data_IF_222209590936
#
_entry.id   IF_222209590936
#
_cell.length_a   1.000
_cell.length_b   1.000
_cell.length_c   1.000
_cell.angle_alpha   90.00
_cell.angle_beta   90.00
_cell.angle_gamma   90.00
#
_symmetry.space_group_name_H-M   'P 1'
#
loop_
_entity.id
_entity.type
_entity.pdbx_description
1 polymer ?
#
# COMPACT_ATOMS: atom_id res chain seq x y z
N UNK A 1 2.69 17.62 12.16
CA UNK A 1 3.25 16.38 11.93
C UNK A 1 4.08 15.69 10.81
N UNK A 2 4.85 15.09 11.22
CA UNK A 2 5.97 15.01 9.91
C UNK A 2 5.22 14.12 9.27
N UNK A 3 5.76 14.45 7.53
CA UNK A 3 5.23 13.69 6.65
C UNK A 3 5.84 12.07 7.22
N UNK A 4 4.91 10.91 7.26
CA UNK A 4 5.56 9.75 7.65
C UNK A 4 5.64 8.89 6.51
N UNK A 5 7.45 8.85 6.41
CA UNK A 5 8.33 8.22 5.27
C UNK A 5 8.08 6.75 4.59
N UNK A 6 7.02 6.04 6.07
CA UNK A 6 6.41 4.35 5.95
C UNK A 6 5.70 4.52 4.26
N UNK A 7 5.15 5.35 3.94
CA UNK A 7 4.26 5.15 3.04
C UNK A 7 5.33 5.03 1.62
N UNK A 8 6.51 5.43 1.58
CA UNK A 8 7.39 5.94 0.51
C UNK A 8 7.88 4.21 0.54
N UNK A 9 8.09 3.57 1.53
CA UNK A 9 8.68 2.24 1.13
C UNK A 9 7.70 1.12 1.05
N UNK A 10 6.22 1.76 1.34
CA UNK A 10 5.07 0.56 1.04
C UNK A 10 4.85 0.85 -0.37
N UNK A 11 4.97 1.81 -1.20
CA UNK A 11 4.74 2.18 -2.27
C UNK A 11 5.78 1.55 -3.10
N UNK A 12 7.23 1.65 -2.74
CA UNK A 12 8.07 1.15 -3.71
C UNK A 12 7.96 -0.15 -4.10
N UNK A 13 7.55 -1.04 -2.82
CA UNK A 13 7.20 -2.62 -2.75
C UNK A 13 5.76 -2.75 -3.61
N UNK A 14 5.03 -2.04 -4.00
CA UNK A 14 3.82 -1.41 -4.81
C UNK A 14 4.45 -1.51 -6.10
N UNK A 15 5.07 -0.89 -6.27
CA UNK A 15 6.19 -0.58 -7.80
C UNK A 15 7.03 -2.12 -8.35
N UNK A 16 7.20 -2.53 -7.65
CA UNK A 16 8.02 -3.74 -7.77
C UNK A 16 7.10 -5.16 -7.65
N UNK A 17 6.02 -4.88 -7.31
CA UNK A 17 5.36 -5.87 -7.44
C UNK A 17 4.35 -5.93 -9.05
N UNK A 18 4.15 -4.82 -9.17
CA UNK A 18 3.38 -4.27 -10.85
C UNK A 18 4.20 -4.39 -11.47
N UNK A 19 5.62 -4.17 -11.38
CA UNK A 19 7.10 -4.58 -12.57
C UNK A 19 7.34 -5.89 -12.74
N UNK A 20 6.79 -7.18 -11.50
CA UNK A 20 6.64 -8.37 -11.96
C UNK A 20 5.81 -9.24 -12.23
N UNK A 21 4.58 -8.57 -11.92
CA UNK A 21 3.20 -8.73 -12.82
C UNK A 21 3.45 -8.75 -13.85
N UNK A 22 3.25 -7.61 -14.56
CA UNK A 22 3.54 -6.88 -15.95
C UNK A 22 4.41 -8.20 -16.79
N UNK A 23 5.29 -8.96 -16.36
CA UNK A 23 6.49 -9.81 -17.16
C UNK A 23 6.01 -11.29 -16.86
N UNK A 24 4.86 -11.41 -16.47
CA UNK A 24 4.27 -12.84 -16.36
C UNK A 24 3.03 -12.85 -17.25
N UNK A 25 3.42 -14.18 -17.73
CA UNK A 25 1.67 -14.87 -18.85
C UNK A 25 0.77 -14.23 -18.14
N UNK A 26 -0.20 -13.62 -18.44
CA UNK A 26 -1.60 -13.57 -18.19
C UNK A 26 -2.11 -15.02 -18.19
N UNK A 27 -3.21 -15.32 -16.70
CA UNK A 27 -3.71 -16.11 -17.04
C UNK A 27 -3.68 -17.25 -16.30
N UNK A 28 -1.93 -17.06 -16.22
CA UNK A 28 -1.11 -18.45 -15.42
C UNK A 28 -1.25 -18.75 -14.15
N UNK A 29 -1.23 -19.43 -13.55
CA UNK A 29 -1.30 -19.75 -12.10
C UNK A 29 -0.13 -18.91 -11.27
N UNK A 30 0.68 -18.47 -11.90
CA UNK A 30 2.18 -17.73 -11.00
C UNK A 30 1.63 -16.59 -11.27
N UNK A 31 0.96 -15.69 -12.33
CA UNK A 31 0.67 -14.61 -12.64
C UNK A 31 -0.78 -14.39 -11.39
N UNK A 32 -1.88 -15.43 -11.27
CA UNK A 32 -2.70 -15.26 -10.61
C UNK A 32 -2.51 -15.10 -8.82
N UNK A 33 -1.27 -15.42 -8.88
CA UNK A 33 -0.57 -15.76 -7.25
C UNK A 33 -0.01 -14.11 -7.48
N UNK A 34 0.70 -13.81 -8.54
CA UNK A 34 1.23 -12.50 -8.42
C UNK A 34 0.28 -10.60 -8.30
N UNK A 35 -1.10 -11.16 -8.84
CA UNK A 35 -2.20 -10.59 -8.91
C UNK A 35 -2.41 -10.65 -7.18
N UNK A 36 -2.70 -11.59 -6.74
CA UNK A 36 -3.05 -11.62 -5.33
C UNK A 36 -2.30 -11.00 -4.47
N UNK A 37 -0.62 -10.95 -4.86
CA UNK A 37 0.16 -10.55 -3.93
C UNK A 37 0.12 -8.72 -3.94
N UNK A 38 -0.16 -8.60 -5.27
CA UNK A 38 -0.03 -6.73 -5.80
C UNK A 38 -1.63 -6.21 -4.98
N UNK A 39 -2.58 -6.91 -4.66
CA UNK A 39 -4.11 -6.71 -4.40
C UNK A 39 -3.63 -6.36 -3.10
N UNK A 40 -2.86 -7.38 -1.89
CA UNK A 40 -2.60 -7.45 -1.00
C UNK A 40 -1.95 -6.08 -0.29
N UNK A 41 -0.91 -5.41 -1.20
CA UNK A 41 -0.30 -4.33 -0.68
C UNK A 41 -0.73 -3.11 -1.55
N UNK A 42 -1.99 -3.33 -2.28
CA UNK A 42 -2.94 -2.19 -2.15
C UNK A 42 -3.55 -2.06 -0.77
N UNK A 43 -3.81 -2.80 -0.46
CA UNK A 43 -4.77 -3.20 0.87
C UNK A 43 -3.97 -2.58 2.01
N UNK A 44 -3.15 -3.04 1.99
CA UNK A 44 -1.90 -2.05 3.04
C UNK A 44 -1.54 -0.92 2.87
N UNK A 45 -1.82 -0.58 1.86
CA UNK A 45 -0.99 1.14 1.55
C UNK A 45 -2.29 1.89 2.06
N UNK A 46 -3.70 1.32 1.63
CA UNK A 46 -5.24 2.06 2.44
C UNK A 46 -5.43 1.85 3.20
N UNK A 47 -5.09 0.81 4.31
CA UNK A 47 -5.03 0.88 5.28
C UNK A 47 -3.97 2.12 6.21
N UNK A 48 -3.09 1.67 6.16
CA UNK A 48 -1.75 3.35 6.45
C UNK A 48 -2.00 4.38 6.04
N UNK A 49 -2.68 4.87 5.11
CA UNK A 49 -3.19 6.08 4.88
C UNK A 49 -4.59 6.59 5.76
N UNK A 50 -4.96 5.50 5.94
CA UNK A 50 -6.54 5.51 6.54
C UNK A 50 -6.38 5.84 8.30
N UNK A 51 -5.44 5.06 8.49
CA UNK A 51 -4.99 5.24 10.17
C UNK A 51 -4.23 5.93 10.06
N UNK A 52 -3.41 7.10 9.45
CA UNK A 52 -2.53 8.01 9.37
C UNK A 52 -3.72 10.02 9.97
N UNK A 53 -4.66 9.39 8.48
CA UNK A 53 -5.45 10.32 8.47
C UNK A 53 -6.70 10.17 9.49
N UNK A 54 -7.15 9.24 10.62
CA UNK A 54 -7.74 9.39 12.28
C UNK A 54 -6.49 9.29 13.19
N UNK A 55 -5.21 8.97 13.01
CA UNK A 55 -4.64 9.96 14.02
C UNK A 55 -4.40 10.88 14.04
N UNK A 56 -4.15 11.91 12.85
CA UNK A 56 -4.36 13.19 12.37
C UNK A 56 -5.17 14.28 13.08
N UNK A 57 -6.48 13.37 12.47
CA UNK A 57 -7.97 13.97 13.34
C UNK A 57 -7.89 14.17 14.42
N UNK A 58 -7.82 12.66 15.30
CA UNK A 58 -7.64 13.09 16.78
C UNK A 58 -6.58 13.68 17.50
N UNK A 59 -5.44 14.28 17.16
CA UNK A 59 -4.60 14.95 17.80
C UNK A 59 -5.38 16.62 17.44
N UNK A 60 -5.65 16.66 16.26
CA UNK A 60 -6.42 18.01 15.98
C UNK A 60 -7.27 17.95 16.58
N UNK A 61 -8.59 17.20 17.02
CA UNK A 61 -9.52 17.35 17.68
C UNK A 61 -9.25 17.45 19.43
N UNK A 62 -7.80 16.59 20.17
CA UNK A 62 -7.54 16.86 21.24
C UNK A 62 -6.67 17.67 21.58
N UNK A 63 -6.50 19.08 20.33
CA UNK A 63 -5.70 20.35 20.37
C UNK A 63 -6.33 21.20 20.60
N UNK A 64 -7.71 21.32 20.76
CA UNK A 64 -8.89 21.78 20.45
C UNK A 64 -10.05 21.51 21.98
#
# INVERSE_FOLDING_TARGET
>A
MPIPQYYRKSQQRLKTLQKRLSRKKKGSKIWLKAVKAVAKQHKKVADKRKDFHFKTANELLSLI
#
